data_IF_138511413437
#
_entry.id   IF_138511413437
#
_cell.length_a   1.000
_cell.length_b   1.000
_cell.length_c   1.000
_cell.angle_alpha   90.00
_cell.angle_beta   90.00
_cell.angle_gamma   90.00
#
_symmetry.space_group_name_H-M   'P 1'
#
loop_
_entity.id
_entity.type
_entity.pdbx_description
1 polymer ?
#
# COMPACT_ATOMS: atom_id res chain seq x y z
N UNK A 1 48.10 -21.08 -16.72
CA UNK A 1 47.30 -22.54 -16.07
C UNK A 1 46.09 -22.80 -17.43
N UNK A 2 46.09 -24.33 -18.02
CA UNK A 2 45.09 -24.21 -19.40
C UNK A 2 44.09 -24.01 -19.14
N UNK A 3 42.70 -23.84 -20.22
CA UNK A 3 41.96 -23.43 -20.37
C UNK A 3 40.68 -24.67 -20.26
N UNK A 4 39.64 -24.75 -19.63
CA UNK A 4 38.83 -26.09 -19.26
C UNK A 4 38.33 -26.58 -20.54
N UNK A 5 38.92 -27.88 -20.81
CA UNK A 5 38.40 -28.32 -22.43
C UNK A 5 37.15 -28.55 -22.31
N UNK A 6 36.39 -27.56 -23.17
CA UNK A 6 34.78 -28.14 -23.58
C UNK A 6 34.69 -29.39 -24.73
N UNK A 7 34.46 -30.34 -23.81
CA UNK A 7 34.01 -31.68 -24.98
C UNK A 7 33.63 -33.13 -23.82
N UNK A 8 32.47 -33.31 -23.65
CA UNK A 8 31.49 -34.47 -23.63
C UNK A 8 32.24 -35.60 -24.32
N UNK A 9 32.66 -36.45 -23.67
CA UNK A 9 33.36 -37.79 -24.33
C UNK A 9 32.34 -38.36 -25.73
N UNK A 10 32.71 -38.79 -26.45
CA UNK A 10 31.54 -39.44 -28.00
C UNK A 10 30.73 -40.28 -27.61
N UNK A 11 30.75 -40.64 -26.22
CA UNK A 11 30.16 -41.99 -25.56
C UNK A 11 28.93 -40.98 -24.42
N UNK A 12 29.11 -40.12 -24.05
CA UNK A 12 28.62 -39.35 -23.19
C UNK A 12 27.21 -38.50 -24.52
N UNK A 13 28.25 -37.85 -25.62
CA UNK A 13 27.18 -37.50 -27.03
C UNK A 13 26.15 -38.46 -27.17
N UNK A 14 26.99 -39.67 -27.17
CA UNK A 14 25.85 -40.85 -27.71
C UNK A 14 24.52 -41.04 -26.86
N UNK A 15 24.74 -41.42 -25.99
CA UNK A 15 24.08 -41.67 -24.39
C UNK A 15 23.22 -40.59 -24.67
N UNK A 16 23.16 -39.43 -24.18
CA UNK A 16 22.93 -38.66 -24.54
C UNK A 16 21.34 -38.81 -25.89
N UNK A 17 21.90 -38.83 -27.22
CA UNK A 17 21.12 -39.06 -27.77
C UNK A 17 20.19 -39.98 -28.34
N UNK A 18 20.65 -41.64 -27.49
CA UNK A 18 20.08 -42.42 -27.19
C UNK A 18 18.60 -41.93 -26.41
N UNK A 19 18.97 -41.09 -25.22
CA UNK A 19 18.08 -41.14 -24.21
C UNK A 19 16.78 -40.11 -24.95
N UNK A 20 17.43 -38.97 -25.84
CA UNK A 20 16.70 -38.28 -26.58
C UNK A 20 16.24 -38.76 -27.49
N UNK A 21 16.37 -40.35 -28.39
CA UNK A 21 15.87 -40.55 -29.30
C UNK A 21 14.84 -40.55 -29.38
N UNK A 22 13.91 -41.53 -28.34
CA UNK A 22 12.44 -41.69 -28.20
C UNK A 22 11.63 -40.18 -28.36
N UNK A 23 12.22 -39.73 -27.92
CA UNK A 23 10.97 -37.98 -27.85
C UNK A 23 11.33 -37.35 -28.87
N UNK A 24 12.34 -37.58 -29.65
CA UNK A 24 12.80 -36.74 -31.04
C UNK A 24 11.60 -37.95 -31.80
N UNK A 25 11.78 -39.22 -32.18
CA UNK A 25 10.93 -40.11 -33.23
C UNK A 25 9.22 -40.00 -32.13
N UNK A 26 9.15 -39.83 -31.08
CA UNK A 26 7.38 -39.00 -31.34
C UNK A 26 7.17 -38.18 -31.57
N UNK A 27 7.75 -36.87 -31.88
CA UNK A 27 7.86 -35.84 -32.61
C UNK A 27 8.04 -35.26 -33.82
N UNK A 28 8.64 -36.19 -34.19
CA UNK A 28 8.97 -36.41 -35.38
C UNK A 28 8.06 -37.47 -36.12
N UNK A 29 7.36 -37.93 -35.62
CA UNK A 29 6.19 -38.93 -35.80
C UNK A 29 4.93 -37.76 -36.06
N UNK A 30 5.13 -37.12 -36.91
CA UNK A 30 3.67 -36.04 -37.65
C UNK A 30 2.35 -37.01 -37.51
N UNK A 31 1.95 -37.35 -36.72
CA UNK A 31 0.41 -37.32 -36.83
C UNK A 31 -0.30 -36.33 -37.88
N UNK A 32 0.00 -37.05 -39.11
CA UNK A 32 -0.48 -36.31 -40.01
C UNK A 32 -2.55 -36.17 -39.00
N UNK A 33 -2.84 -35.34 -38.82
CA UNK A 33 -4.30 -35.17 -38.70
C UNK A 33 -5.02 -34.97 -40.61
N UNK A 34 -5.67 -35.70 -40.46
CA UNK A 34 -6.96 -35.61 -41.53
C UNK A 34 -6.54 -34.59 -42.05
N UNK A 35 -7.00 -33.92 -43.17
CA UNK A 35 -6.73 -32.79 -43.82
C UNK A 35 -8.07 -32.68 -43.27
N UNK A 36 -8.48 -30.90 -42.59
CA UNK A 36 -10.00 -30.71 -41.94
C UNK A 36 -10.56 -30.40 -43.29
N UNK A 37 -11.33 -31.16 -44.10
CA UNK A 37 -12.63 -31.04 -45.55
C UNK A 37 -13.79 -30.57 -44.54
N UNK A 38 -13.83 -29.11 -43.97
CA UNK A 38 -14.79 -28.49 -43.42
C UNK A 38 -15.63 -28.17 -44.51
N UNK A 39 -17.18 -28.81 -44.61
CA UNK A 39 -18.14 -28.18 -45.49
C UNK A 39 -18.84 -27.18 -45.23
N UNK A 40 -19.17 -26.39 -46.45
CA UNK A 40 -19.38 -25.05 -46.20
C UNK A 40 -20.35 -24.69 -45.33
N UNK A 41 -21.08 -25.46 -45.14
CA UNK A 41 -21.86 -25.42 -44.02
C UNK A 41 -21.49 -25.46 -42.57
N UNK A 42 -20.64 -26.33 -41.56
CA UNK A 42 -19.71 -26.41 -40.68
C UNK A 42 -19.14 -25.07 -40.61
N UNK A 43 -18.03 -24.49 -42.00
CA UNK A 43 -17.73 -23.43 -41.68
C UNK A 43 -18.28 -22.03 -41.46
N UNK A 44 -20.43 -22.28 -42.26
CA UNK A 44 -20.73 -21.54 -41.19
C UNK A 44 -21.34 -21.39 -39.96
N UNK A 45 -21.18 -22.20 -39.73
CA UNK A 45 -21.64 -23.01 -38.39
C UNK A 45 -20.42 -21.78 -37.45
N UNK A 46 -18.96 -21.87 -37.61
CA UNK A 46 -18.09 -21.82 -36.68
C UNK A 46 -18.21 -20.29 -36.98
N UNK A 47 -18.17 -19.69 -37.92
CA UNK A 47 -18.50 -18.31 -38.39
C UNK A 47 -19.20 -17.39 -37.57
N UNK A 48 -20.87 -18.20 -37.43
CA UNK A 48 -21.79 -17.40 -36.28
C UNK A 48 -21.24 -17.66 -34.99
N UNK A 49 -20.89 -19.03 -34.61
CA UNK A 49 -20.44 -18.96 -33.07
C UNK A 49 -19.31 -17.69 -32.85
N UNK A 50 -18.00 -17.58 -34.10
CA UNK A 50 -17.33 -16.69 -33.81
C UNK A 50 -17.96 -15.08 -33.58
N UNK A 51 -19.51 -15.03 -34.15
CA UNK A 51 -19.54 -13.44 -34.33
C UNK A 51 -20.30 -13.38 -33.05
N UNK A 52 -21.05 -14.49 -32.25
CA UNK A 52 -21.96 -14.46 -31.21
C UNK A 52 -20.85 -14.05 -29.86
N UNK A 53 -19.32 -14.90 -30.03
CA UNK A 53 -18.73 -14.61 -29.20
C UNK A 53 -17.68 -13.06 -29.17
N UNK A 54 -17.57 -12.68 -30.32
CA UNK A 54 -17.30 -11.07 -30.58
C UNK A 54 -18.49 -10.21 -29.77
N UNK A 55 -19.81 -10.83 -30.13
CA UNK A 55 -20.56 -9.91 -29.47
C UNK A 55 -20.64 -9.73 -27.83
N UNK A 56 -20.62 -11.34 -27.38
CA UNK A 56 -20.35 -11.00 -25.72
C UNK A 56 -19.09 -10.82 -25.22
N UNK A 57 -18.18 -10.75 -26.09
CA UNK A 57 -16.42 -10.24 -25.57
C UNK A 57 -16.85 -8.48 -26.00
N UNK A 58 -17.23 -8.51 -27.06
CA UNK A 58 -17.23 -6.46 -26.79
C UNK A 58 -18.01 -5.92 -25.84
N UNK A 59 -19.08 -6.76 -25.72
CA UNK A 59 -20.19 -6.14 -24.02
C UNK A 59 -19.36 -6.57 -23.15
N UNK A 60 -18.78 -7.47 -22.89
CA UNK A 60 -17.91 -7.91 -21.70
C UNK A 60 -16.62 -6.65 -22.05
N UNK A 61 -16.12 -6.31 -22.98
CA UNK A 61 -15.39 -5.14 -22.92
C UNK A 61 -15.62 -3.87 -22.16
N UNK A 62 -16.76 -3.43 -22.77
CA UNK A 62 -17.77 -2.31 -22.48
C UNK A 62 -18.16 -1.84 -21.10
N UNK A 63 -18.60 -3.00 -20.31
CA UNK A 63 -18.32 -3.31 -19.26
C UNK A 63 -17.63 -2.98 -18.20
N UNK A 64 -16.28 -3.88 -18.41
CA UNK A 64 -14.89 -3.54 -18.08
C UNK A 64 -14.49 -1.67 -18.18
N UNK A 65 -14.70 -1.27 -19.42
CA UNK A 65 -14.16 -0.30 -19.92
C UNK A 65 -14.69 1.12 -18.43
N UNK A 66 -16.32 0.72 -18.61
CA UNK A 66 -17.08 1.51 -17.35
C UNK A 66 -16.87 1.40 -15.95
N UNK A 67 -16.55 -0.02 -15.47
CA UNK A 67 -16.35 0.09 -14.18
C UNK A 67 -14.91 0.60 -13.86
N UNK A 68 -13.87 0.42 -14.74
CA UNK A 68 -12.49 1.01 -14.64
C UNK A 68 -12.75 2.41 -14.91
N UNK A 69 -13.67 3.29 -15.09
CA UNK A 69 -14.07 4.76 -15.21
C UNK A 69 -14.78 5.15 -14.01
N UNK A 70 -15.72 3.90 -13.49
CA UNK A 70 -16.11 4.55 -12.40
C UNK A 70 -14.99 4.24 -11.26
N UNK A 71 -13.80 3.56 -10.90
CA UNK A 71 -13.33 3.19 -10.30
C UNK A 71 -12.25 4.59 -10.23
N UNK A 72 -11.92 4.96 -11.25
CA UNK A 72 -10.92 6.13 -11.63
C UNK A 72 -11.60 7.16 -10.83
N UNK A 73 -13.35 7.31 -11.10
CA UNK A 73 -13.82 8.41 -10.55
C UNK A 73 -13.57 8.37 -9.23
N UNK A 74 -13.79 7.46 -8.58
CA UNK A 74 -13.98 7.37 -7.16
C UNK A 74 -12.41 8.00 -6.81
N UNK A 75 -11.38 7.00 -7.14
CA UNK A 75 -10.24 7.37 -6.85
C UNK A 75 -9.99 8.81 -6.77
N UNK A 76 -10.19 9.29 -7.77
CA UNK A 76 -10.36 10.85 -8.32
C UNK A 76 -10.69 11.53 -6.95
N UNK A 77 -12.16 11.74 -6.57
CA UNK A 77 -12.91 11.87 -5.66
C UNK A 77 -12.13 11.90 -4.56
N UNK A 78 -11.93 10.51 -4.65
CA UNK A 78 -10.61 10.63 -2.66
C UNK A 78 -9.66 11.46 -2.49
N UNK A 79 -9.19 11.46 -3.92
CA UNK A 79 -7.70 12.00 -3.96
C UNK A 79 -8.07 13.81 -4.14
N UNK A 80 -9.05 14.30 -4.20
CA UNK A 80 -9.37 15.71 -3.99
C UNK A 80 -9.74 15.95 -2.57
N UNK A 81 -10.52 14.92 -2.16
CA UNK A 81 -11.03 14.87 -0.78
C UNK A 81 -9.92 15.20 0.35
N UNK A 82 -8.44 14.48 -0.14
CA UNK A 82 -7.17 14.37 0.47
C UNK A 82 -6.19 15.79 0.08
N UNK A 83 -6.81 16.57 -1.06
CA UNK A 83 -5.88 17.69 -1.47
C UNK A 83 -6.58 19.17 -1.16
N UNK A 84 -7.76 19.09 0.07
CA UNK A 84 -8.36 20.60 0.78
C UNK A 84 -6.97 21.04 0.84
N UNK A 85 -6.90 22.27 0.49
CA UNK A 85 -5.91 23.31 0.94
C UNK A 85 -5.73 23.53 2.47
N UNK A 86 -4.23 23.66 3.21
CA UNK A 86 -4.46 24.03 4.55
C UNK A 86 -5.37 24.81 5.38
N UNK A 87 -5.54 24.71 6.47
CA UNK A 87 -4.87 24.25 7.44
C UNK A 87 -5.96 22.91 7.84
N UNK A 88 -5.14 21.83 7.40
CA UNK A 88 -5.65 20.37 7.72
C UNK A 88 -5.39 19.61 8.99
N UNK A 89 -6.83 19.83 9.81
CA UNK A 89 -7.10 19.66 11.16
C UNK A 89 -7.51 18.13 11.09
N UNK A 90 -6.30 17.21 10.84
CA UNK A 90 -7.26 15.87 10.85
C UNK A 90 -7.72 15.37 12.45
N UNK A 91 -9.39 15.69 12.26
CA UNK A 91 -10.01 15.16 12.80
C UNK A 91 -10.33 13.90 12.89
N UNK A 92 -9.68 13.22 14.41
CA UNK A 92 -9.80 11.60 14.38
C UNK A 92 -10.47 11.49 15.54
N UNK A 93 -11.65 10.45 15.27
CA UNK A 93 -12.90 10.66 16.15
C UNK A 93 -12.47 9.66 17.09
N UNK A 94 -12.94 10.28 18.78
CA UNK A 94 -12.55 8.88 19.58
C UNK A 94 -14.01 7.92 19.21
N UNK A 95 -13.31 6.73 20.51
CA UNK A 95 -14.48 5.73 20.10
C UNK A 95 -16.59 6.29 20.51
N UNK A 96 -16.03 7.19 21.51
CA UNK A 96 -17.46 7.92 21.92
C UNK A 96 -17.78 9.67 21.19
N UNK A 97 -17.20 9.76 20.33
CA UNK A 97 -17.58 10.94 19.90
C UNK A 97 -17.16 12.16 20.54
N UNK A 98 -16.77 12.10 21.49
CA UNK A 98 -15.91 12.92 22.61
C UNK A 98 -14.36 13.49 22.04
N UNK A 99 -13.76 14.52 21.80
CA UNK A 99 -12.85 14.55 21.47
C UNK A 99 -11.79 14.84 22.82
N UNK A 100 -11.12 14.01 23.23
CA UNK A 100 -10.13 13.83 23.99
C UNK A 100 -9.54 14.72 23.56
N UNK A 101 -9.05 16.05 23.90
CA UNK A 101 -7.99 16.47 23.53
C UNK A 101 -6.97 16.04 24.89
N UNK A 102 -5.76 15.78 24.36
CA UNK A 102 -5.01 15.29 24.87
C UNK A 102 -4.10 16.47 25.57
N UNK A 103 -4.45 17.13 26.35
CA UNK A 103 -3.71 18.61 27.05
C UNK A 103 -2.38 17.92 26.94
N UNK A 104 -1.61 19.01 26.22
CA UNK A 104 -0.55 18.76 26.17
C UNK A 104 0.94 19.72 26.90
N UNK A 105 1.81 18.58 27.36
CA UNK A 105 2.87 19.79 28.04
C UNK A 105 3.48 21.29 27.49
N UNK A 106 3.28 22.34 28.60
CA UNK A 106 3.28 23.49 28.19
C UNK A 106 4.94 23.65 27.95
N UNK A 107 5.44 23.09 28.04
CA UNK A 107 7.04 23.04 27.92
C UNK A 107 7.58 21.65 27.20
N UNK A 108 7.21 20.48 27.47
CA UNK A 108 7.75 19.44 26.31
C UNK A 108 6.63 19.32 25.34
N UNK A 109 5.52 19.81 24.69
CA UNK A 109 4.65 19.31 24.29
C UNK A 109 4.11 17.67 23.81
N UNK A 110 4.93 16.97 24.61
CA UNK A 110 4.28 15.48 25.38
C UNK A 110 2.86 15.87 26.15
N UNK A 111 1.75 14.22 25.61
CA UNK A 111 0.58 14.28 26.26
C UNK A 111 1.13 14.10 27.97
N UNK A 112 0.13 15.26 28.25
CA UNK A 112 0.64 15.89 29.91
C UNK A 112 0.14 14.46 30.81
N UNK A 113 0.34 14.30 31.77
CA UNK A 113 -0.36 13.49 32.91
C UNK A 113 -1.24 13.91 34.15
N UNK A 114 -0.34 15.54 34.29
CA UNK A 114 -0.60 15.78 35.54
C UNK A 114 -1.04 17.46 35.12
N UNK A 115 -1.46 18.44 36.15
CA UNK A 115 -1.58 20.03 35.94
C UNK A 115 -1.35 20.14 37.25
N UNK A 116 -0.53 21.38 37.60
CA UNK A 116 0.20 21.77 38.48
C UNK A 116 -1.05 22.92 39.27
N UNK A 117 -1.14 22.71 40.14
CA UNK A 117 -2.19 22.90 40.86
C UNK A 117 -2.10 24.79 41.23
N UNK A 118 -1.25 25.57 41.03
CA UNK A 118 -0.90 26.80 41.69
C UNK A 118 -1.48 27.91 40.01
N UNK A 119 -0.58 26.69 38.53
CA UNK A 119 -1.15 27.48 37.57
C UNK A 119 -1.62 26.91 36.60
N UNK A 120 -2.16 25.76 36.77
CA UNK A 120 -3.24 25.09 35.92
C UNK A 120 -2.24 24.77 34.67
N UNK A 121 -1.05 24.54 34.98
CA UNK A 121 -0.25 24.32 33.56
C UNK A 121 -0.17 22.96 33.16
N UNK A 122 -0.99 22.07 32.66
CA UNK A 122 -0.19 20.85 32.10
C UNK A 122 1.00 20.20 31.95
N UNK A 123 1.53 19.48 32.48
CA UNK A 123 2.98 19.20 32.21
C UNK A 123 2.78 17.12 32.16
N UNK A 124 4.53 16.75 31.67
CA UNK A 124 4.43 15.15 31.46
C UNK A 124 5.48 14.44 32.59
N UNK A 125 6.53 15.68 32.55
CA UNK A 125 7.54 15.10 33.38
C UNK A 125 7.90 16.03 34.73
N UNK A 126 8.64 15.66 35.61
CA UNK A 126 8.43 16.16 37.10
C UNK A 126 9.91 17.31 36.64
N UNK A 127 10.92 17.02 35.96
CA UNK A 127 11.58 18.11 34.78
C UNK A 127 10.76 19.16 34.72
N UNK A 128 9.75 19.43 33.69
CA UNK A 128 8.53 19.97 33.53
C UNK A 128 8.22 20.58 34.18
N UNK A 129 7.85 20.27 35.41
CA UNK A 129 7.13 20.96 36.60
C UNK A 129 7.79 21.93 37.56
N UNK A 130 9.34 21.34 37.62
CA UNK A 130 10.31 22.01 37.92
C UNK A 130 10.87 23.83 37.74
N UNK A 131 10.86 23.53 35.77
CA UNK A 131 10.96 24.67 34.72
C UNK A 131 9.52 25.53 35.08
N UNK A 132 8.56 25.03 35.25
CA UNK A 132 7.44 25.49 35.02
C UNK A 132 7.25 26.51 36.65
N UNK A 133 7.42 25.90 37.83
CA UNK A 133 7.36 26.55 39.00
C UNK A 133 8.72 27.62 39.34
N UNK A 134 10.35 27.20 38.42
CA UNK A 134 11.41 28.51 38.51
C UNK A 134 10.56 29.68 37.50
N UNK A 135 9.79 29.56 36.51
CA UNK A 135 8.96 30.27 35.69
C UNK A 135 7.93 30.95 36.02
N UNK A 136 7.06 30.39 36.82
CA UNK A 136 6.20 31.46 37.70
C UNK A 136 6.70 32.13 38.82
N UNK A 137 7.83 31.76 39.19
CA UNK A 137 8.61 32.30 40.63
C UNK A 137 9.37 33.94 39.61
N UNK A 138 9.46 33.75 38.92
CA UNK A 138 10.27 34.89 37.70
C UNK A 138 9.33 35.85 37.35
N UNK A 139 8.06 35.02 37.37
CA UNK A 139 6.65 35.89 36.84
C UNK A 139 6.43 36.48 37.85
N UNK A 140 6.32 36.15 39.12
CA UNK A 140 5.62 36.40 40.46
C UNK A 140 7.07 37.74 40.83
N UNK A 141 8.35 37.33 40.70
CA UNK A 141 9.54 38.66 41.00
C UNK A 141 9.05 39.72 40.03
N UNK A 142 8.94 39.35 38.62
CA UNK A 142 8.47 40.16 38.00
C UNK A 142 7.02 41.06 37.86
N UNK A 143 6.54 40.82 38.69
CA UNK A 143 5.18 41.71 39.03
C UNK A 143 5.09 42.14 40.14
N UNK A 144 6.80 42.08 40.59
CA UNK A 144 6.56 42.49 42.45
C UNK A 144 5.70 41.91 43.62
N UNK A 145 5.37 40.73 43.14
CA UNK A 145 4.85 40.04 44.27
C UNK A 145 5.76 39.18 44.88
N UNK A 146 5.84 39.10 45.81
CA UNK A 146 6.91 38.43 46.90
C UNK A 146 6.24 37.71 48.05
N UNK A 147 6.26 36.40 47.65
CA UNK A 147 5.37 35.16 48.61
C UNK A 147 7.07 34.46 48.82
N UNK A 148 7.35 35.77 49.78
CA UNK A 148 8.28 35.26 50.81
C UNK A 148 8.25 33.92 51.11
N UNK A 149 9.82 33.26 51.31
CA UNK A 149 10.02 31.64 51.54
C UNK A 149 9.42 31.81 52.66
N UNK A 150 8.06 30.55 52.77
CA UNK A 150 7.72 29.40 53.99
C UNK A 150 8.56 28.61 53.55
N UNK A 151 9.34 28.50 54.75
CA UNK A 151 10.43 27.29 54.94
C UNK A 151 9.57 27.29 56.42
N UNK A 152 9.35 25.83 56.21
CA UNK A 152 8.91 24.83 56.93
C UNK A 152 9.74 24.59 57.95
#
# INVERSE_FOLDING_TARGET
LQEPKLGASGEAKRALLQKNKKWVMARMGCLMAPANTVTPETQAQYLEEAKETERKNTASLKKYEQFELEKKKKNEKTNVIRKVQPPYVRIVDGPNGKWMIKLLCSVTSRPAKYKDPLTDLPYATPGAFKLIREKYTEFLKKKGIDYGNVED
#
